data_IF_753385070030
#
_entry.id   IF_753385070030
#
_cell.length_a   1.000
_cell.length_b   1.000
_cell.length_c   1.000
_cell.angle_alpha   90.00
_cell.angle_beta   90.00
_cell.angle_gamma   90.00
#
_symmetry.space_group_name_H-M   'P 1'
#
loop_
_entity.id
_entity.type
_entity.pdbx_description
1 polymer ?
#
# COMPACT_ATOMS: atom_id res chain seq x y z
N UNK A 1 70.00 -19.92 -27.90
CA UNK A 1 68.89 -19.13 -28.97
C UNK A 1 67.68 -18.52 -27.75
N UNK A 2 67.51 -17.60 -27.19
CA UNK A 2 66.43 -17.34 -26.52
C UNK A 2 65.22 -16.52 -27.34
N UNK A 3 63.90 -17.20 -27.30
CA UNK A 3 62.75 -16.37 -28.03
C UNK A 3 62.24 -15.33 -27.02
N UNK A 4 61.85 -14.32 -27.85
CA UNK A 4 61.24 -12.84 -27.27
C UNK A 4 59.44 -13.43 -26.86
N UNK A 5 59.35 -13.13 -25.82
CA UNK A 5 57.53 -13.16 -25.36
C UNK A 5 57.18 -11.53 -25.77
N UNK A 6 56.43 -12.10 -26.63
CA UNK A 6 55.26 -10.19 -26.95
C UNK A 6 54.29 -10.58 -25.93
N UNK A 7 54.34 -9.28 -24.96
CA UNK A 7 53.18 -8.96 -24.24
C UNK A 7 52.35 -8.35 -25.01
N UNK A 8 51.09 -9.19 -25.50
CA UNK A 8 49.93 -7.99 -25.77
C UNK A 8 49.39 -7.20 -24.48
N UNK A 9 49.42 -5.79 -24.47
CA UNK A 9 48.72 -5.23 -23.57
C UNK A 9 47.32 -4.67 -24.06
N UNK A 10 46.34 -5.21 -23.62
CA UNK A 10 44.68 -4.72 -23.94
C UNK A 10 44.33 -3.61 -23.57
N UNK A 11 44.36 -2.35 -24.40
CA UNK A 11 43.89 -1.44 -24.43
C UNK A 11 42.51 -1.00 -24.59
N UNK A 12 42.35 -1.28 -23.11
CA UNK A 12 40.43 -1.43 -22.60
C UNK A 12 40.09 0.79 -23.48
N UNK A 13 39.03 0.80 -24.64
CA UNK A 13 38.54 1.92 -24.79
C UNK A 13 37.67 1.68 -23.81
N UNK A 14 37.42 3.09 -23.16
CA UNK A 14 36.40 3.76 -22.35
C UNK A 14 35.69 4.69 -23.05
N UNK A 15 34.58 4.01 -24.62
CA UNK A 15 33.41 5.13 -24.65
C UNK A 15 32.61 5.48 -23.59
N UNK A 16 32.89 6.95 -23.17
CA UNK A 16 31.99 8.00 -22.43
C UNK A 16 30.84 8.46 -23.40
N UNK A 17 29.74 7.51 -23.22
CA UNK A 17 28.62 8.42 -23.93
C UNK A 17 27.88 9.47 -22.76
N UNK A 18 28.08 10.55 -23.27
CA UNK A 18 27.71 11.80 -22.40
C UNK A 18 25.97 11.95 -23.06
N UNK A 19 24.83 11.53 -22.67
CA UNK A 19 23.46 11.98 -22.99
C UNK A 19 23.47 13.67 -22.67
N UNK A 20 22.83 14.00 -23.35
CA UNK A 20 22.83 15.67 -23.33
C UNK A 20 21.11 15.20 -22.88
N UNK A 21 21.05 15.97 -21.02
CA UNK A 21 19.91 15.97 -20.81
C UNK A 21 18.98 17.17 -21.05
N UNK A 22 19.24 17.57 -21.98
CA UNK A 22 18.30 19.14 -22.85
C UNK A 22 17.60 18.61 -23.57
N UNK A 23 16.95 17.86 -23.88
CA UNK A 23 16.17 17.89 -25.29
C UNK A 23 15.12 16.27 -25.21
N UNK A 24 14.91 16.22 -24.25
CA UNK A 24 13.30 15.38 -24.52
C UNK A 24 11.99 16.68 -24.43
N UNK A 25 11.49 16.37 -25.54
CA UNK A 25 9.84 17.32 -25.80
C UNK A 25 9.20 16.71 -24.71
N UNK A 26 8.96 17.76 -24.06
CA UNK A 26 7.72 17.64 -22.62
C UNK A 26 6.80 18.11 -24.00
N UNK A 27 6.01 16.97 -24.64
CA UNK A 27 4.83 16.92 -24.94
C UNK A 27 3.38 17.08 -23.69
N UNK A 28 4.11 18.08 -22.91
CA UNK A 28 2.63 18.17 -21.81
C UNK A 28 1.33 18.72 -22.71
N UNK A 29 0.62 17.61 -23.10
CA UNK A 29 -0.48 18.38 -23.81
C UNK A 29 -1.56 18.50 -22.38
N UNK A 30 -1.62 19.49 -22.36
CA UNK A 30 -2.71 20.10 -21.33
C UNK A 30 -4.14 19.29 -21.83
N UNK A 31 -4.23 17.86 -21.28
CA UNK A 31 -5.48 17.71 -20.99
C UNK A 31 -6.40 18.39 -20.63
N UNK A 32 -6.94 19.58 -21.45
CA UNK A 32 -8.33 19.93 -20.71
C UNK A 32 -8.98 19.49 -19.56
N UNK A 33 -9.06 19.94 -17.84
CA UNK A 33 -9.67 19.33 -17.19
C UNK A 33 -11.31 18.86 -17.70
N UNK A 34 -10.89 17.61 -17.52
CA UNK A 34 -12.25 16.93 -17.82
C UNK A 34 -13.26 17.19 -16.94
N UNK A 35 -14.48 17.50 -16.98
CA UNK A 35 -15.55 18.11 -15.60
C UNK A 35 -15.90 16.99 -14.63
N UNK A 36 -15.26 15.57 -14.98
CA UNK A 36 -15.48 14.49 -13.95
C UNK A 36 -13.78 14.27 -13.62
N UNK A 37 -13.56 15.28 -12.86
CA UNK A 37 -11.88 14.46 -12.29
C UNK A 37 -12.25 14.94 -11.10
N UNK A 38 -11.57 14.00 -9.94
CA UNK A 38 -11.45 13.71 -8.70
C UNK A 38 -10.67 13.85 -8.13
N UNK A 39 -10.25 15.19 -7.72
CA UNK A 39 -9.10 15.90 -6.94
C UNK A 39 -8.38 15.42 -5.64
N UNK A 40 -7.38 14.43 -6.35
CA UNK A 40 -6.50 14.59 -4.56
C UNK A 40 -4.91 15.19 -4.94
N UNK A 41 -4.57 15.16 -3.60
CA UNK A 41 -3.34 15.56 -3.23
C UNK A 41 -2.55 14.45 -2.52
N UNK A 42 -2.58 13.35 -2.94
CA UNK A 42 -1.41 12.37 -2.86
C UNK A 42 0.25 12.46 -3.03
N UNK A 43 0.27 12.68 -1.72
CA UNK A 43 2.61 12.22 -1.67
C UNK A 43 2.87 11.03 -1.51
N UNK A 44 1.75 10.05 -1.92
CA UNK A 44 2.77 8.74 -2.16
C UNK A 44 1.94 7.83 -2.54
N UNK A 45 2.38 6.59 -1.97
CA UNK A 45 1.16 5.34 -2.46
C UNK A 45 -0.14 5.94 -2.21
N UNK A 46 -0.88 4.82 -3.45
CA UNK A 46 -2.64 5.08 -3.34
C UNK A 46 -2.99 3.42 -3.17
N UNK A 47 -4.21 3.03 -2.13
CA UNK A 47 -4.93 2.05 -3.07
C UNK A 47 -5.97 2.07 -3.01
N UNK A 48 -6.80 1.32 -3.92
CA UNK A 48 -8.39 1.83 -4.04
C UNK A 48 -9.21 0.17 -3.94
N UNK A 49 -10.33 0.10 -3.89
CA UNK A 49 -11.38 -0.95 -3.73
C UNK A 49 -12.60 -0.73 -4.57
N UNK A 50 -13.04 -1.57 -4.60
CA UNK A 50 -14.52 -1.67 -5.28
C UNK A 50 -15.30 -1.65 -4.76
N UNK A 51 -16.49 -1.51 -4.11
CA UNK A 51 -17.50 -1.98 -3.11
C UNK A 51 -18.66 -2.82 -3.97
N UNK A 52 -18.17 -4.12 -3.66
CA UNK A 52 -19.27 -4.47 -4.86
C UNK A 52 -20.44 -4.69 -4.39
N UNK A 53 -21.45 -3.94 -3.92
CA UNK A 53 -22.94 -3.34 -3.69
C UNK A 53 -23.35 -2.64 -4.26
N UNK A 54 -22.40 -1.32 -4.08
CA UNK A 54 -22.77 0.01 -4.77
C UNK A 54 -22.08 0.28 -5.85
N UNK A 55 -20.99 -0.32 -6.48
CA UNK A 55 -20.12 0.13 -7.23
C UNK A 55 -19.34 1.52 -6.59
N UNK A 56 -19.49 1.97 -5.60
CA UNK A 56 -18.20 2.69 -5.41
C UNK A 56 -16.99 2.30 -5.09
N UNK A 57 -16.11 3.07 -5.62
CA UNK A 57 -14.49 3.45 -5.52
C UNK A 57 -14.44 3.86 -4.34
N UNK A 58 -13.87 2.99 -3.30
CA UNK A 58 -12.98 4.11 -1.75
C UNK A 58 -11.76 4.06 -2.47
N UNK A 59 -11.06 5.50 -2.37
CA UNK A 59 -9.86 5.43 -3.12
C UNK A 59 -9.11 6.04 -1.45
N UNK A 60 -7.64 5.46 -1.07
CA UNK A 60 -6.75 5.49 0.06
C UNK A 60 -5.65 6.51 -0.37
N UNK A 61 -5.10 7.34 0.40
CA UNK A 61 -3.85 8.19 -0.13
C UNK A 61 -3.81 8.68 1.25
N UNK A 62 -2.03 8.82 1.21
CA UNK A 62 -1.20 9.97 2.29
C UNK A 62 -1.44 11.19 2.09
N UNK A 63 -1.79 12.14 2.25
CA UNK A 63 -1.11 13.53 1.67
C UNK A 63 -0.29 14.10 2.26
N UNK A 64 -0.37 15.35 2.13
CA UNK A 64 1.04 16.26 2.40
C UNK A 64 1.12 16.34 3.75
N UNK A 65 -0.31 16.55 4.51
CA UNK A 65 0.37 16.45 6.07
C UNK A 65 0.92 15.30 6.69
N UNK A 66 0.80 14.09 5.72
CA UNK A 66 1.11 12.70 6.49
C UNK A 66 -0.33 11.98 6.81
N UNK A 67 -1.19 12.27 6.88
CA UNK A 67 -2.20 11.67 6.94
C UNK A 67 -3.27 10.47 6.07
N UNK A 68 -3.47 9.92 6.35
CA UNK A 68 -4.02 8.44 5.01
C UNK A 68 -5.79 9.18 4.99
N UNK A 69 -5.83 9.70 3.66
CA UNK A 69 -7.66 10.49 3.19
C UNK A 69 -7.80 9.34 3.16
N UNK A 70 -9.18 9.08 3.17
CA UNK A 70 -10.38 8.35 2.18
C UNK A 70 -11.21 9.67 1.52
N UNK A 71 -11.06 9.09 -0.11
CA UNK A 71 -12.23 9.64 -0.79
C UNK A 71 -13.10 8.89 -1.40
N UNK A 72 -14.24 9.47 -2.24
CA UNK A 72 -14.99 8.16 -3.00
C UNK A 72 -15.53 8.92 -3.88
N UNK A 73 -15.77 7.89 -5.23
CA UNK A 73 -16.41 7.99 -6.22
C UNK A 73 -17.52 6.77 -6.40
N UNK A 74 -18.58 7.70 -6.77
CA UNK A 74 -19.80 6.68 -7.63
C UNK A 74 -20.10 7.39 -8.74
N UNK A 75 -20.43 6.21 -9.59
CA UNK A 75 -21.14 6.64 -11.07
C UNK A 75 -20.31 7.76 -11.73
N UNK A 76 -19.23 7.79 -11.31
CA UNK A 76 -18.38 9.37 -11.81
C UNK A 76 -18.18 10.56 -11.31
N UNK A 77 -19.17 10.55 -10.02
CA UNK A 77 -19.33 11.86 -9.04
C UNK A 77 -18.60 11.22 -7.74
N UNK A 78 -18.16 12.64 -7.16
CA UNK A 78 -17.04 12.94 -6.50
C UNK A 78 -18.42 12.63 -4.96
N UNK A 79 -17.64 11.74 -3.72
CA UNK A 79 -18.05 11.30 -2.60
C UNK A 79 -18.07 12.58 -1.59
N UNK A 80 -16.68 13.36 -1.93
CA UNK A 80 -16.04 14.36 -0.67
C UNK A 80 -14.45 13.10 -0.62
N UNK A 81 -13.70 13.99 0.05
CA UNK A 81 -12.35 13.29 0.94
C UNK A 81 -12.25 13.78 2.44
N UNK A 82 -12.02 12.86 3.03
CA UNK A 82 -12.07 13.46 4.69
C UNK A 82 -10.55 12.24 5.34
N UNK A 83 -10.10 12.82 6.48
CA UNK A 83 -9.55 12.35 7.10
C UNK A 83 -9.36 11.16 7.62
N UNK A 84 -8.96 9.87 7.34
CA UNK A 84 -9.23 8.42 7.67
C UNK A 84 -8.12 8.03 8.99
N UNK A 85 -6.81 8.36 8.84
CA UNK A 85 -5.93 8.21 9.59
C UNK A 85 -5.26 9.17 9.96
N UNK A 86 -5.06 9.62 11.09
CA UNK A 86 -4.70 10.83 11.61
C UNK A 86 -3.08 10.64 11.47
N UNK A 87 -2.23 12.02 10.94
CA UNK A 87 -0.89 11.91 10.15
C UNK A 87 0.33 11.12 11.44
N UNK A 88 -0.23 11.49 12.74
CA UNK A 88 0.51 10.57 13.61
C UNK A 88 0.80 9.42 13.79
N UNK A 89 -0.38 8.54 13.62
CA UNK A 89 -0.29 7.17 13.17
C UNK A 89 0.09 6.65 12.28
N UNK A 90 0.76 7.45 11.56
CA UNK A 90 0.90 6.94 9.97
C UNK A 90 2.58 6.62 9.72
N UNK A 91 3.12 5.88 9.04
CA UNK A 91 4.49 6.17 8.76
C UNK A 91 4.84 7.23 7.28
N UNK A 92 5.29 8.20 7.29
CA UNK A 92 5.84 9.12 5.96
C UNK A 92 5.80 7.93 5.14
N UNK A 93 5.36 7.94 3.79
CA UNK A 93 5.44 7.19 2.45
C UNK A 93 5.67 6.38 2.68
N UNK A 94 4.27 6.01 3.62
CA UNK A 94 4.03 4.10 4.28
C UNK A 94 3.20 3.30 2.93
N UNK A 95 4.00 2.44 2.38
CA UNK A 95 2.91 1.60 1.80
C UNK A 95 1.37 1.55 2.22
N UNK A 96 0.48 1.53 1.35
CA UNK A 96 -0.89 1.43 1.57
C UNK A 96 -1.93 0.39 0.43
N UNK A 97 -2.36 -0.50 1.21
CA UNK A 97 -2.91 -1.26 0.63
C UNK A 97 -4.41 -2.01 1.28
N UNK A 98 -5.51 -2.04 0.67
CA UNK A 98 -6.82 -2.05 0.92
C UNK A 98 -7.60 -2.96 0.20
N UNK A 99 -8.36 -3.96 0.83
CA UNK A 99 -9.25 -4.79 0.18
C UNK A 99 -10.63 -4.78 0.83
N UNK A 100 -11.32 -5.04 0.08
CA UNK A 100 -12.93 -5.61 0.58
C UNK A 100 -13.20 -6.68 0.49
N UNK A 101 -14.06 -7.54 1.62
CA UNK A 101 -14.38 -8.64 1.62
C UNK A 101 -15.63 -9.36 0.99
N UNK A 102 -14.84 -10.10 -0.08
CA UNK A 102 -16.29 -10.03 -1.19
C UNK A 102 -17.26 -11.22 -0.71
N UNK A 103 -17.11 -11.78 0.41
CA UNK A 103 -18.07 -12.28 1.41
C UNK A 103 -19.18 -11.96 1.65
N UNK A 104 -19.11 -10.15 2.35
CA UNK A 104 -19.78 -9.79 3.39
C UNK A 104 -20.80 -9.24 2.68
N UNK A 105 -22.01 -9.62 3.47
CA UNK A 105 -23.79 -8.72 2.64
C UNK A 105 -23.59 -7.39 2.66
N UNK A 106 -22.32 -6.97 3.51
CA UNK A 106 -22.04 -5.26 2.91
C UNK A 106 -20.70 -4.79 3.02
N UNK A 107 -20.20 -3.27 3.03
CA UNK A 107 -18.57 -3.20 2.96
C UNK A 107 -18.28 -3.67 4.26
N UNK A 108 -16.90 -4.85 4.07
CA UNK A 108 -16.19 -4.81 5.00
C UNK A 108 -14.81 -4.58 4.06
N UNK A 109 -14.12 -3.02 4.84
CA UNK A 109 -13.02 -2.58 4.33
C UNK A 109 -12.10 -3.00 5.10
N UNK A 110 -10.78 -3.12 4.74
CA UNK A 110 -9.54 -3.35 5.90
C UNK A 110 -8.50 -2.37 5.09
N UNK A 111 -7.94 -1.50 5.54
CA UNK A 111 -6.75 -0.79 5.05
C UNK A 111 -5.44 -0.82 6.13
N UNK A 112 -4.86 -1.34 4.94
CA UNK A 112 -3.44 -1.78 5.75
C UNK A 112 -2.23 -0.60 5.07
N UNK A 113 -1.08 -0.26 6.25
CA UNK A 113 0.12 0.50 6.51
C UNK A 113 0.33 0.26 7.46
N UNK A 114 1.95 1.37 7.30
CA UNK A 114 3.18 1.08 8.69
C UNK A 114 2.84 2.14 9.42
N UNK A 115 2.73 1.98 10.61
CA UNK A 115 2.64 2.97 11.94
C UNK A 115 4.24 3.43 11.53
N UNK A 116 4.78 5.13 12.67
CA UNK A 116 5.58 5.79 12.68
C UNK A 116 6.91 4.30 13.14
N UNK A 117 6.43 3.65 13.94
CA UNK A 117 7.67 2.66 14.93
C UNK A 117 7.14 1.56 13.81
N UNK A 118 7.13 1.43 12.48
CA UNK A 118 7.46 0.44 11.67
C UNK A 118 6.30 -0.52 12.09
N UNK A 119 5.22 -0.59 12.67
CA UNK A 119 4.32 -1.79 13.01
C UNK A 119 3.19 -2.12 11.91
N UNK A 120 2.70 -3.02 11.44
CA UNK A 120 2.22 -3.45 10.29
C UNK A 120 0.52 -3.00 11.26
N UNK A 121 -0.44 -2.17 10.87
CA UNK A 121 -1.39 -1.76 11.16
C UNK A 121 -2.74 -1.55 10.01
N UNK A 122 -3.72 -1.60 11.25
CA UNK A 122 -4.90 -2.02 9.79
C UNK A 122 -6.03 -0.82 10.72
N UNK A 123 -6.69 -0.23 10.03
CA UNK A 123 -7.94 0.09 10.08
C UNK A 123 -9.12 -0.71 9.32
N UNK A 124 -10.02 -1.07 9.66
CA UNK A 124 -11.26 -1.69 9.66
C UNK A 124 -12.56 -1.08 9.43
N UNK A 125 -13.41 -1.18 8.22
CA UNK A 125 -14.59 -0.34 8.17
C UNK A 125 -16.05 -1.72 8.37
N UNK A 126 -16.13 -1.56 9.72
CA UNK A 126 -16.95 -3.36 9.71
C UNK A 126 -18.15 -3.15 9.12
N UNK A 127 -19.28 -4.31 9.01
CA UNK A 127 -20.32 -4.18 8.76
C UNK A 127 -21.72 -4.34 9.56
N UNK A 128 -21.02 -4.54 10.87
CA UNK A 128 -22.56 -5.05 11.68
C UNK A 128 -22.32 -4.54 13.00
N UNK A 129 -21.12 -3.66 13.80
CA UNK A 129 -21.54 -3.39 14.55
C UNK A 129 -22.53 -2.43 14.90
N UNK A 130 -23.44 -2.39 16.35
CA UNK A 130 -24.38 -1.83 16.69
C UNK A 130 -24.66 -0.15 16.08
N UNK A 131 -25.49 0.51 15.34
CA UNK A 131 -25.72 1.90 14.83
C UNK A 131 -25.30 2.98 15.29
N UNK A 132 -24.03 2.57 16.88
CA UNK A 132 -23.51 3.48 17.52
C UNK A 132 -21.80 4.09 17.35
N UNK A 133 -21.21 3.35 16.19
CA UNK A 133 -20.06 2.99 15.38
C UNK A 133 -19.74 3.25 14.30
N UNK A 134 -20.48 3.95 14.15
CA UNK A 134 -20.68 4.65 12.37
C UNK A 134 -19.02 4.96 11.88
N UNK A 135 -18.25 4.22 11.35
CA UNK A 135 -16.96 4.78 10.62
C UNK A 135 -15.72 3.40 10.40
N UNK A 136 -15.02 4.14 10.07
CA UNK A 136 -13.53 2.68 10.51
C UNK A 136 -13.09 2.64 11.46
N UNK A 137 -12.51 1.83 12.41
CA UNK A 137 -12.14 1.45 13.54
C UNK A 137 -10.60 0.89 13.74
N UNK A 138 -10.14 1.66 13.95
CA UNK A 138 -8.65 1.24 13.93
C UNK A 138 -7.32 1.24 14.84
N UNK A 139 -6.26 1.77 14.71
CA UNK A 139 -4.92 1.73 15.82
C UNK A 139 -4.98 1.03 17.21
N UNK A 140 -4.05 1.18 17.76
CA UNK A 140 -3.66 0.62 19.24
C UNK A 140 -4.70 -0.24 19.80
N UNK A 141 -5.75 0.18 20.39
CA UNK A 141 -7.33 -0.03 21.16
C UNK A 141 -8.21 -0.71 20.21
N UNK A 142 -7.98 -0.79 18.86
CA UNK A 142 -9.14 -1.92 18.10
C UNK A 142 -8.49 -3.44 18.11
N UNK A 143 -9.11 -4.23 18.89
CA UNK A 143 -8.79 -5.60 19.29
C UNK A 143 -8.80 -6.72 18.18
N UNK A 144 -9.89 -6.52 16.86
CA UNK A 144 -10.22 -7.01 16.41
C UNK A 144 -8.98 -6.62 15.02
N UNK A 145 -8.13 -6.05 14.99
CA UNK A 145 -7.13 -5.25 14.35
C UNK A 145 -6.03 -5.86 14.35
N UNK A 146 -5.52 -5.85 12.93
CA UNK A 146 -3.64 -6.75 13.02
C UNK A 146 -2.94 -5.69 13.34
N UNK A 147 -3.18 -4.97 14.06
CA UNK A 147 -2.12 -3.78 14.71
C UNK A 147 -1.73 -4.17 15.96
N UNK A 148 -2.48 -5.06 16.51
CA UNK A 148 -2.66 -5.91 17.79
C UNK A 148 -1.47 -7.07 18.05
N UNK A 149 -1.00 -7.21 16.51
CA UNK A 149 -0.16 -8.42 16.53
C UNK A 149 1.25 -7.75 16.90
N UNK A 150 1.41 -6.49 16.67
CA UNK A 150 2.50 -5.76 17.03
C UNK A 150 3.34 -6.27 16.03
N UNK A 151 3.09 -6.23 14.61
CA UNK A 151 4.28 -6.69 13.99
C UNK A 151 5.13 -6.15 13.37
N UNK A 152 6.28 -5.63 13.13
CA UNK A 152 7.32 -4.80 12.81
C UNK A 152 7.49 -5.46 11.34
N UNK A 153 7.56 -4.48 10.62
CA UNK A 153 7.88 -4.02 9.11
C UNK A 153 9.42 -3.98 8.92
N UNK A 154 10.02 -4.54 7.93
CA UNK A 154 11.32 -3.80 7.56
C UNK A 154 11.43 -1.84 7.73
N UNK A 155 12.41 -1.66 7.76
CA UNK A 155 12.05 -0.22 7.73
C UNK A 155 12.57 0.22 6.13
N UNK A 156 12.17 1.00 5.65
CA UNK A 156 12.19 1.61 3.95
C UNK A 156 11.62 0.65 3.17
N UNK A 157 10.81 -0.29 3.68
CA UNK A 157 10.21 -1.32 2.34
C UNK A 157 8.94 -1.16 2.10
N UNK A 158 8.57 -0.79 0.61
CA UNK A 158 7.52 -0.55 0.22
C UNK A 158 6.71 -1.87 -0.19
N UNK A 159 7.07 -2.81 0.14
CA UNK A 159 6.04 -4.00 -0.33
C UNK A 159 5.20 -4.39 0.86
N UNK A 160 4.08 -4.02 0.16
CA UNK A 160 2.82 -4.62 0.97
C UNK A 160 1.57 -5.06 0.15
N UNK A 161 1.19 -5.84 0.27
CA UNK A 161 -0.09 -6.56 -0.30
C UNK A 161 -1.13 -6.90 0.92
N UNK A 162 -2.29 -7.23 -0.08
CA UNK A 162 -3.77 -7.87 0.91
C UNK A 162 -4.30 -8.76 -0.12
N UNK A 163 -4.56 -9.89 0.30
CA UNK A 163 -5.18 -10.46 -0.34
C UNK A 163 -6.71 -11.38 0.59
N UNK A 164 -7.87 -11.14 0.02
CA UNK A 164 -8.74 -11.72 0.47
C UNK A 164 -9.61 -12.95 -0.48
N UNK A 165 -9.55 -14.30 0.55
CA UNK A 165 -9.92 -15.19 -0.19
C UNK A 165 -11.36 -15.67 0.04
N UNK A 166 -12.32 -15.21 -0.55
CA UNK A 166 -14.08 -15.80 -0.49
C UNK A 166 -14.16 -16.95 -0.37
N UNK A 167 -13.70 -17.93 -0.32
CA UNK A 167 -13.92 -19.59 -0.40
C UNK A 167 -13.44 -19.81 1.19
N UNK A 168 -12.67 -19.34 1.62
CA UNK A 168 -12.19 -19.72 3.50
C UNK A 168 -12.36 -18.42 4.15
N UNK A 169 -13.54 -17.48 3.73
CA UNK A 169 -13.45 -16.04 4.92
C UNK A 169 -11.53 -16.03 5.49
N UNK A 170 -10.36 -15.95 4.84
CA UNK A 170 -9.32 -16.01 5.14
C UNK A 170 -8.85 -14.59 3.93
N UNK A 171 -8.21 -13.46 4.82
CA UNK A 171 -7.25 -12.35 5.01
C UNK A 171 -5.88 -13.28 4.76
N UNK A 172 -5.08 -12.05 4.03
CA UNK A 172 -3.51 -11.98 4.21
C UNK A 172 -3.17 -11.32 3.64
N UNK A 173 -1.91 -10.23 4.55
CA UNK A 173 -1.02 -9.45 4.59
C UNK A 173 0.29 -9.78 3.96
N UNK A 174 1.07 -9.47 3.32
CA UNK A 174 2.22 -9.92 2.97
C UNK A 174 2.98 -8.91 3.04
N UNK A 175 4.01 -8.80 3.60
CA UNK A 175 5.21 -7.58 3.67
C UNK A 175 6.69 -8.37 4.07
N UNK A 176 7.64 -7.31 4.23
CA UNK A 176 8.88 -7.94 4.74
C UNK A 176 9.14 -7.59 6.11
N UNK A 177 9.47 -8.06 6.91
CA UNK A 177 9.44 -8.62 8.09
C UNK A 177 10.60 -7.72 8.77
N UNK A 178 10.86 -7.35 9.51
CA UNK A 178 12.56 -7.14 10.07
C UNK A 178 13.13 -7.81 10.93
N UNK A 179 12.43 -9.04 11.15
CA UNK A 179 13.33 -10.20 11.71
C UNK A 179 13.95 -11.25 10.10
N UNK A 180 12.88 -11.01 8.97
CA UNK A 180 13.50 -11.89 8.20
C UNK A 180 13.34 -10.67 6.61
N UNK A 181 14.48 -9.94 6.53
CA UNK A 181 14.89 -8.68 5.77
C UNK A 181 14.65 -9.16 4.20
N UNK A 182 15.09 -10.38 3.52
CA UNK A 182 15.28 -10.92 1.96
C UNK A 182 14.17 -11.76 2.10
N UNK A 183 13.30 -11.52 2.70
CA UNK A 183 11.60 -12.72 2.66
C UNK A 183 10.37 -11.87 2.62
N UNK A 184 9.90 -12.44 1.91
CA UNK A 184 8.62 -11.90 1.93
C UNK A 184 7.76 -12.97 3.38
N UNK A 185 7.14 -12.27 4.12
CA UNK A 185 6.37 -12.81 5.01
C UNK A 185 4.68 -13.00 5.40
N UNK A 186 3.88 -13.49 5.82
CA UNK A 186 2.39 -13.00 5.62
C UNK A 186 2.12 -12.87 6.62
N UNK A 187 1.06 -12.27 7.90
CA UNK A 187 -0.18 -12.23 8.28
C UNK A 187 -1.66 -13.05 7.64
N UNK A 188 -1.75 -13.53 8.43
CA UNK A 188 -2.93 -14.34 7.74
C UNK A 188 -4.04 -14.44 8.86
N UNK A 189 -5.24 -14.15 8.83
CA UNK A 189 -6.42 -14.10 9.74
C UNK A 189 -7.39 -15.95 8.44
N UNK A 190 -7.22 -16.59 9.64
CA UNK A 190 -8.47 -17.28 9.45
C UNK A 190 -9.43 -17.46 9.80
N UNK A 191 -10.56 -16.43 10.49
CA UNK A 191 -11.50 -16.08 11.04
C UNK A 191 -11.38 -17.08 12.81
N UNK A 192 -10.08 -17.04 13.09
CA UNK A 192 -9.50 -17.20 15.32
C UNK A 192 -9.18 -16.28 14.94
N UNK A 193 -8.63 -15.19 13.69
CA UNK A 193 -7.60 -14.05 14.88
C UNK A 193 -6.33 -13.99 13.67
N UNK A 194 -5.85 -13.18 13.87
CA UNK A 194 -4.69 -13.55 13.01
C UNK A 194 -2.87 -14.34 13.68
N UNK A 195 -2.34 -14.05 12.53
CA UNK A 195 -1.35 -14.93 13.26
C UNK A 195 -0.36 -14.71 12.09
N UNK A 196 0.63 -14.73 12.75
CA UNK A 196 2.06 -14.21 11.46
C UNK A 196 2.89 -15.84 10.89
N UNK A 197 3.06 -15.95 9.85
CA UNK A 197 2.98 -17.37 8.70
C UNK A 197 4.31 -16.86 8.32
N UNK A 198 5.05 -18.01 8.38
CA UNK A 198 6.71 -17.22 6.75
C UNK A 198 6.02 -18.17 5.44
N UNK A 199 5.86 -18.04 4.59
CA UNK A 199 5.60 -18.81 3.47
C UNK A 199 6.06 -19.82 3.31
N UNK A 200 5.63 -21.09 2.85
CA UNK A 200 6.92 -22.34 2.86
C UNK A 200 7.37 -22.43 1.95
N UNK A 201 8.87 -22.80 1.29
CA UNK A 201 9.62 -22.26 -0.20
C UNK A 201 9.40 -23.49 -0.57
#
# INVERSE_FOLDING_TARGET
>A
MLFPRVFLSALSVLIVVFVDANTLPENSTSVAPSPDLFPISAVGNIAAVQLSATADTRIFFQDSTGAIMEGGVTAGKDLGTSVLVPANQVLPFTPIFAINDPTATSYLIRLYFFSPENTLSEYIYPTTIPQNTNGFMGGPSCTACLTTQGIVGRSGSQVLYALANPAFTQFRVGFISAGQPTTVSEAVNTGAGWQVSTIPN
#
